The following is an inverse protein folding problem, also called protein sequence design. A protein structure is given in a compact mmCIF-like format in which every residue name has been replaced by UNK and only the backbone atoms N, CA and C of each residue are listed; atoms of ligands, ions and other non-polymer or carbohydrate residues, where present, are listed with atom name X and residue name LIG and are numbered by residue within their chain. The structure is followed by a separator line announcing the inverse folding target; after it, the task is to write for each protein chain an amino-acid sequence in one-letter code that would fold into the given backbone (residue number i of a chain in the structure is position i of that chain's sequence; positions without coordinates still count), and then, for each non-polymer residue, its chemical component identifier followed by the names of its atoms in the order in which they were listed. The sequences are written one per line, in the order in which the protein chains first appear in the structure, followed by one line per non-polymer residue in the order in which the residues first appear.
data_IF_583645422076
#
_entry.id   IF_583645422076
#
_cell.length_a   1.000
_cell.length_b   1.000
_cell.length_c   1.000
_cell.angle_alpha   90.00
_cell.angle_beta   90.00
_cell.angle_gamma   90.00
#
_symmetry.space_group_name_H-M   'P 1'
#
loop_
_entity.id
_entity.type
_entity.pdbx_description
1 polymer ?
#
# COMPACT_ATOMS: atom_id res chain seq x y z
N UNK A 1 16.36 16.29 23.37
CA UNK A 1 16.99 15.33 22.97
C UNK A 1 15.72 15.00 21.58
N UNK A 2 17.28 15.32 20.59
CA UNK A 2 16.34 15.75 19.02
C UNK A 2 15.84 14.39 18.75
N UNK A 3 14.62 14.23 18.38
CA UNK A 3 14.35 13.27 17.72
C UNK A 3 13.25 13.77 15.96
N UNK A 4 14.05 12.59 15.33
CA UNK A 4 13.82 12.85 13.93
C UNK A 4 12.80 11.87 13.22
N UNK A 5 12.17 12.96 12.95
CA UNK A 5 10.74 11.84 12.38
C UNK A 5 10.63 11.71 10.64
N UNK A 6 10.60 10.32 10.45
CA UNK A 6 11.00 10.55 8.64
C UNK A 6 9.71 10.82 8.40
N UNK A 7 9.09 12.27 7.38
CA UNK A 7 8.03 12.18 7.16
C UNK A 7 8.04 11.77 5.29
N UNK A 8 7.71 10.78 4.96
CA UNK A 8 7.55 10.28 3.94
C UNK A 8 6.82 11.09 3.34
N UNK A 9 7.01 11.78 2.49
CA UNK A 9 6.25 12.86 1.67
C UNK A 9 5.72 11.78 0.18
N UNK A 10 4.00 11.82 0.55
CA UNK A 10 3.33 11.67 -0.49
C UNK A 10 1.87 10.63 0.40
N UNK A 11 1.20 11.23 1.02
CA UNK A 11 -0.25 10.54 1.61
C UNK A 11 -0.69 10.49 0.22
N UNK A 12 -0.63 8.97 -1.09
CA UNK A 12 -1.54 8.86 -2.39
C UNK A 12 -2.57 8.07 -1.35
N UNK A 13 -3.86 8.31 -2.43
CA UNK A 13 -5.38 8.10 -1.50
C UNK A 13 -5.36 6.29 -1.99
N UNK A 14 -4.86 5.26 -3.06
CA UNK A 14 -4.32 3.98 -3.01
C UNK A 14 -2.86 3.41 -3.21
N UNK A 15 -3.18 2.07 -2.60
CA UNK A 15 -2.34 1.29 -3.05
C UNK A 15 -1.82 1.12 -4.39
N UNK A 16 -0.63 1.54 -4.86
CA UNK A 16 -0.12 0.62 -6.29
C UNK A 16 0.26 -0.64 -6.59
N UNK A 17 -0.34 -1.34 -7.06
CA UNK A 17 0.17 -2.74 -7.29
C UNK A 17 1.13 -3.12 -8.38
N UNK A 18 2.26 -3.59 -8.44
CA UNK A 18 3.12 -4.01 -9.44
C UNK A 18 2.52 -4.96 -10.76
N UNK A 19 2.67 -4.74 -11.62
CA UNK A 19 1.87 -5.41 -12.87
C UNK A 19 2.89 -5.04 -13.76
N UNK A 20 2.32 -6.28 -15.15
CA UNK A 20 2.85 -5.96 -16.57
C UNK A 20 1.89 -6.74 -17.41
N UNK A 21 1.21 -5.00 -17.80
CA UNK A 21 -0.01 -5.20 -18.63
C UNK A 21 0.00 -4.68 -19.87
N UNK A 22 -0.16 -4.88 -21.19
CA UNK A 22 -0.40 -4.00 -21.99
C UNK A 22 -1.75 -3.30 -22.17
N UNK A 23 -1.56 -1.61 -22.62
CA UNK A 23 -2.27 -0.67 -22.53
C UNK A 23 -2.58 -0.26 -24.09
N UNK A 24 -3.99 0.03 -24.50
CA UNK A 24 -3.76 0.67 -25.66
C UNK A 24 -3.79 1.96 -25.47
N UNK A 25 -2.78 2.80 -26.03
CA UNK A 25 -3.81 4.29 -25.36
C UNK A 25 -4.12 4.99 -26.55
N UNK A 26 -5.41 5.77 -26.62
CA UNK A 26 -5.83 6.51 -27.98
C UNK A 26 -5.44 7.80 -27.35
N UNK A 27 -4.91 8.76 -28.06
CA UNK A 27 -4.61 10.53 -27.90
C UNK A 27 -4.90 10.87 -29.15
N UNK A 28 -5.19 12.32 -29.26
CA UNK A 28 -5.78 13.25 -30.26
C UNK A 28 -4.02 13.38 -30.97
N UNK A 29 -3.01 13.01 -30.05
CA UNK A 29 -1.69 13.63 -31.24
C UNK A 29 -0.94 12.33 -31.73
N UNK A 30 -1.77 11.53 -31.46
CA UNK A 30 -1.52 10.26 -32.47
C UNK A 30 -2.62 9.71 -33.00
N UNK A 31 -2.06 9.69 -34.39
CA UNK A 31 -2.70 8.52 -35.52
C UNK A 31 -3.40 7.53 -35.29
N UNK A 32 -2.68 7.28 -34.66
CA UNK A 32 -3.08 5.09 -34.14
C UNK A 32 -3.16 5.15 -32.87
N UNK A 33 -4.03 3.97 -32.64
CA UNK A 33 -3.84 3.45 -30.83
C UNK A 33 -1.92 3.10 -30.77
N UNK A 34 -1.46 3.61 -29.12
CA UNK A 34 -0.05 2.96 -29.15
C UNK A 34 -0.49 1.91 -28.18
N UNK A 35 0.28 0.95 -28.31
CA UNK A 35 0.39 -0.04 -26.90
C UNK A 35 1.47 -0.21 -26.15
N UNK A 36 1.55 0.42 -24.94
CA UNK A 36 2.51 0.50 -23.88
C UNK A 36 2.39 -0.06 -22.63
N UNK A 37 3.15 -0.28 -22.12
CA UNK A 37 3.08 -1.38 -21.25
C UNK A 37 3.04 -0.67 -19.46
N UNK A 38 2.09 -1.25 -18.50
CA UNK A 38 1.67 -0.37 -17.52
C UNK A 38 2.45 -1.48 -16.33
N UNK A 39 3.86 -0.76 -15.55
CA UNK A 39 4.39 -1.05 -14.95
C UNK A 39 3.48 -1.45 -13.12
N UNK A 40 2.72 -0.22 -13.00
CA UNK A 40 1.82 -0.45 -11.88
C UNK A 40 0.19 0.31 -12.50
N UNK A 41 -0.82 -0.59 -11.19
CA UNK A 41 -1.52 -0.43 -11.10
C UNK A 41 -2.61 -0.20 -9.86
N UNK A 42 -3.45 0.92 -9.84
CA UNK A 42 -4.28 1.21 -9.17
C UNK A 42 -5.78 1.48 -8.84
N UNK A 43 -6.81 1.36 -8.19
CA UNK A 43 -7.97 1.88 -8.35
C UNK A 43 -8.63 3.25 -9.02
N UNK A 44 -7.58 4.00 -8.97
CA UNK A 44 -7.39 5.84 -9.25
C UNK A 44 -6.64 5.82 -10.34
N UNK A 45 -5.65 4.86 -11.34
CA UNK A 45 -4.27 5.04 -12.02
C UNK A 45 -3.42 4.00 -12.27
N UNK A 46 -2.48 4.99 -12.98
CA UNK A 46 -1.38 4.06 -13.41
C UNK A 46 -0.51 4.43 -13.56
N UNK A 47 0.73 3.75 -14.11
CA UNK A 47 2.18 3.60 -14.68
C UNK A 47 2.31 3.46 -16.06
N UNK A 48 2.37 4.03 -16.87
CA UNK A 48 2.95 3.30 -18.75
C UNK A 48 4.11 3.85 -18.70
N UNK A 49 5.26 3.06 -18.95
CA UNK A 49 6.35 3.17 -19.76
C UNK A 49 6.34 3.57 -21.36
N UNK A 50 7.04 4.96 -20.99
CA UNK A 50 6.49 5.54 -22.79
C UNK A 50 8.07 6.19 -23.10
N UNK A 51 8.43 5.83 -24.12
CA UNK A 51 9.81 6.50 -24.60
C UNK A 51 9.64 7.90 -24.97
N UNK A 52 7.96 8.39 -25.35
CA UNK A 52 7.61 9.90 -25.81
C UNK A 52 6.15 10.13 -25.44
N UNK A 53 6.44 10.24 -23.91
CA UNK A 53 5.59 10.28 -23.03
C UNK A 53 4.86 11.87 -23.63
N UNK A 54 3.39 11.53 -23.51
CA UNK A 54 2.26 12.88 -22.98
C UNK A 54 2.19 13.72 -22.31
N UNK A 55 1.93 15.50 -22.79
CA UNK A 55 2.39 15.99 -21.75
C UNK A 55 1.25 15.93 -20.59
N UNK A 56 1.92 16.88 -19.30
CA UNK A 56 0.43 16.96 -18.06
C UNK A 56 -0.63 17.52 -18.42
N UNK A 57 -1.55 16.94 -18.20
CA UNK A 57 -3.05 17.88 -18.19
C UNK A 57 -3.26 17.05 -19.82
N UNK A 58 -2.81 16.38 -20.69
CA UNK A 58 -3.60 15.53 -21.67
C UNK A 58 -4.08 14.28 -21.33
N UNK A 59 -5.65 14.79 -22.28
CA UNK A 59 -6.71 13.67 -21.95
C UNK A 59 -6.59 13.05 -22.95
N UNK A 60 -6.58 11.15 -22.37
CA UNK A 60 -6.20 10.33 -23.56
C UNK A 60 -7.49 8.83 -22.76
N UNK A 61 -7.66 7.72 -24.05
CA UNK A 61 -8.34 6.94 -23.68
C UNK A 61 -7.63 5.72 -23.68
N UNK A 62 -7.81 5.03 -22.79
CA UNK A 62 -7.10 3.32 -22.62
C UNK A 62 -8.31 2.30 -22.66
N UNK A 63 -7.55 1.21 -22.94
CA UNK A 63 -7.57 0.16 -23.05
C UNK A 63 -6.65 -1.15 -22.83
N UNK A 64 -7.37 -1.98 -21.79
CA UNK A 64 -6.70 -2.83 -21.26
C UNK A 64 -7.22 -3.67 -20.40
N UNK A 65 -6.79 -5.34 -19.83
CA UNK A 65 -6.95 -6.16 -19.06
C UNK A 65 -6.84 -6.31 -17.81
N UNK A 66 -7.19 -5.88 -17.22
CA UNK A 66 -6.87 -5.80 -15.37
C UNK A 66 -6.24 -7.39 -14.85
N UNK A 67 -5.07 -7.76 -14.52
CA UNK A 67 -5.04 -8.88 -13.79
C UNK A 67 -6.12 -9.34 -13.17
N UNK A 68 -6.56 -10.80 -13.08
CA UNK A 68 -7.66 -11.26 -12.62
C UNK A 68 -8.97 -10.76 -12.80
N UNK A 69 -8.78 -9.98 -13.98
CA UNK A 69 -10.87 -9.25 -14.09
C UNK A 69 -11.63 -10.32 -15.03
N UNK A 70 -12.84 -10.44 -14.00
CA UNK A 70 -13.69 -11.51 -13.98
C UNK A 70 -14.72 -11.14 -15.20
N UNK A 71 -14.92 -9.87 -15.91
CA UNK A 71 -15.93 -9.76 -16.97
C UNK A 71 -15.38 -10.06 -18.81
N UNK A 72 -14.09 -10.70 -18.52
CA UNK A 72 -13.92 -11.19 -20.17
C UNK A 72 -13.84 -10.28 -20.92
N UNK A 73 -14.00 -9.11 -21.06
CA UNK A 73 -13.81 -7.87 -21.89
C UNK A 73 -12.75 -6.88 -21.48
N UNK A 74 -12.10 -6.04 -22.38
CA UNK A 74 -11.23 -5.29 -21.75
C UNK A 74 -12.00 -4.14 -20.99
N UNK A 75 -11.19 -3.12 -20.01
CA UNK A 75 -12.12 -1.75 -19.32
C UNK A 75 -11.06 -1.17 -20.30
N UNK A 76 -12.36 -0.25 -20.37
CA UNK A 76 -12.15 0.83 -21.25
C UNK A 76 -12.50 2.54 -20.43
N UNK A 77 -11.41 3.09 -20.38
CA UNK A 77 -11.57 4.52 -19.47
C UNK A 77 -10.94 5.92 -20.07
N UNK A 78 -11.64 6.52 -20.20
CA UNK A 78 -11.02 7.99 -19.99
C UNK A 78 -9.96 8.28 -18.34
N UNK A 79 -8.78 8.90 -19.15
CA UNK A 79 -8.12 8.99 -18.15
C UNK A 79 -6.93 10.64 -18.65
N UNK A 80 -6.46 11.21 -17.71
CA UNK A 80 -5.54 12.09 -17.87
C UNK A 80 -4.46 12.15 -17.57
N UNK A 81 -2.88 12.30 -18.21
CA UNK A 81 -1.68 12.90 -17.82
C UNK A 81 -1.25 13.52 -16.57
N UNK A 82 -0.92 12.99 -15.37
CA UNK A 82 -0.72 13.53 -14.50
C UNK A 82 0.82 13.65 -13.74
N UNK A 83 1.73 13.10 -14.08
CA UNK A 83 3.39 13.35 -14.21
C UNK A 83 3.65 12.79 -15.40
N UNK A 84 4.97 12.95 -15.96
CA UNK A 84 5.68 12.78 -16.83
C UNK A 84 6.96 12.30 -15.80
N UNK A 85 8.06 11.62 -15.96
CA UNK A 85 9.47 11.41 -16.12
C UNK A 85 10.05 11.18 -17.30
N UNK A 86 11.12 11.50 -17.53
CA UNK A 86 11.89 12.02 -18.60
C UNK A 86 13.44 10.83 -18.07
N UNK A 87 13.48 10.55 -17.05
CA UNK A 87 15.02 10.00 -16.50
C UNK A 87 15.36 8.87 -16.84
N UNK A 88 16.30 9.06 -18.17
CA UNK A 88 17.37 8.11 -18.54
C UNK A 88 18.11 7.47 -17.68
N UNK A 89 17.19 6.41 -16.86
CA UNK A 89 18.22 5.65 -16.09
C UNK A 89 19.57 4.59 -16.56
N UNK A 90 20.33 4.43 -16.33
CA UNK A 90 21.18 3.43 -16.38
C UNK A 90 21.11 2.37 -15.28
N UNK A 91 20.90 1.11 -16.33
CA UNK A 91 20.37 -0.22 -16.13
C UNK A 91 18.90 -0.57 -15.26
N UNK A 92 18.27 -0.67 -16.41
CA UNK A 92 17.13 -1.93 -15.52
C UNK A 92 16.02 -1.10 -15.40
N UNK A 93 15.89 0.24 -15.05
CA UNK A 93 14.28 0.53 -14.78
C UNK A 93 13.90 1.78 -16.12
N UNK A 94 12.29 1.42 -16.12
CA UNK A 94 11.51 1.77 -16.74
C UNK A 94 12.21 3.17 -17.57
N UNK A 95 13.17 3.56 -18.58
CA UNK A 95 13.70 4.83 -19.24
C UNK A 95 12.65 6.15 -19.53
N UNK A 96 11.41 5.94 -19.33
CA UNK A 96 10.78 7.60 -19.31
C UNK A 96 9.60 6.98 -19.42
N UNK A 97 8.51 7.95 -19.05
CA UNK A 97 6.97 7.22 -18.71
C UNK A 97 6.19 8.40 -17.85
N UNK A 98 5.22 7.80 -17.68
CA UNK A 98 3.86 8.91 -17.54
C UNK A 98 3.35 7.93 -16.53
N UNK A 99 2.75 8.94 -15.28
CA UNK A 99 1.45 8.80 -14.39
C UNK A 99 0.44 9.05 -14.80
N UNK A 100 -0.85 8.04 -15.09
CA UNK A 100 -2.06 8.58 -15.49
C UNK A 100 -2.78 8.09 -14.27
N UNK A 101 -3.79 9.63 -14.23
CA UNK A 101 -5.04 8.93 -13.54
C UNK A 101 -6.38 8.98 -14.22
N UNK A 102 -7.48 8.31 -13.60
CA UNK A 102 -8.41 7.75 -14.39
C UNK A 102 -9.56 8.47 -14.19
N UNK A 103 -10.55 9.12 -15.52
CA UNK A 103 -11.47 10.48 -14.76
C UNK A 103 -12.84 10.08 -14.59
N UNK A 104 -13.30 9.05 -15.62
CA UNK A 104 -14.30 8.26 -15.56
C UNK A 104 -14.62 6.51 -15.49
N UNK A 105 -13.84 6.38 -13.93
CA UNK A 105 -14.23 5.16 -13.84
C UNK A 105 -15.30 4.84 -12.82
N UNK A 106 -16.56 4.44 -13.38
CA UNK A 106 -17.87 3.23 -12.20
C UNK A 106 -17.57 3.17 -11.43
N UNK A 107 -18.52 3.36 -10.01
CA UNK A 107 -18.58 2.72 -9.18
C UNK A 107 -18.37 0.83 -8.93
N UNK A 108 -18.86 0.14 -9.90
CA UNK A 108 -18.90 -1.31 -10.34
C UNK A 108 -17.54 -1.82 -11.16
N UNK A 109 -16.92 -1.14 -11.90
CA UNK A 109 -15.56 -1.17 -12.33
C UNK A 109 -14.24 -0.69 -11.64
N UNK A 110 -14.80 0.16 -10.23
CA UNK A 110 -13.78 0.61 -9.03
C UNK A 110 -13.61 -1.11 -8.67
N UNK A 111 -15.01 -1.14 -8.33
CA UNK A 111 -14.74 -2.49 -7.16
C UNK A 111 -14.27 -3.38 -7.56
N UNK A 112 -14.79 -3.62 -8.90
CA UNK A 112 -14.02 -4.90 -9.77
C UNK A 112 -12.97 -4.73 -9.89
N UNK A 113 -11.87 -3.62 -10.14
CA UNK A 113 -10.33 -3.49 -10.05
C UNK A 113 -10.06 -3.60 -8.76
N UNK A 114 -10.79 -3.20 -8.10
CA UNK A 114 -9.84 -3.16 -6.28
C UNK A 114 -10.02 -4.65 -5.98
N UNK A 115 -10.74 -5.70 -6.77
CA UNK A 115 -10.98 -7.20 -6.13
C UNK A 115 -10.00 -8.00 -7.29
N UNK A 116 -9.65 -7.03 -8.60
CA UNK A 116 -9.13 -7.70 -9.55
C UNK A 116 -7.07 -7.60 -9.28
N UNK A 117 -6.72 -6.63 -8.34
CA UNK A 117 -5.64 -5.86 -7.98
C UNK A 117 -5.59 -6.63 -6.48
N UNK A 118 -6.19 -7.35 -5.89
CA UNK A 118 -6.30 -7.89 -4.40
C UNK A 118 -5.13 -8.99 -4.33
N UNK A 119 -4.57 -9.00 -3.32
CA UNK A 119 -3.17 -10.35 -3.38
C UNK A 119 -1.92 -9.54 -4.25
N UNK A 120 -1.86 -8.83 -5.19
CA UNK A 120 -1.26 -8.20 -5.64
C UNK A 120 -0.03 -7.72 -4.92
N UNK A 121 1.33 -8.10 -4.86
CA UNK A 121 2.17 -7.12 -3.93
C UNK A 121 2.41 -5.83 -4.79
N UNK A 122 2.72 -4.69 -3.81
CA UNK A 122 3.24 -3.08 -4.24
C UNK A 122 4.50 -3.35 -5.11
N UNK A 123 5.04 -2.10 -6.16
CA UNK A 123 6.04 -2.15 -6.59
C UNK A 123 6.71 -1.96 -5.87
N UNK A 124 8.16 -2.99 -5.79
CA UNK A 124 9.40 -2.36 -4.90
C UNK A 124 9.77 -0.66 -5.23
N UNK A 125 10.02 0.20 -4.33
CA UNK A 125 10.46 0.97 -4.46
C UNK A 125 12.05 0.59 -5.57
N UNK A 126 12.20 1.23 -6.23
CA UNK A 126 13.03 1.30 -6.90
C UNK A 126 14.41 2.55 -6.01
N UNK A 127 15.55 1.98 -5.73
CA UNK A 127 16.18 2.79 -4.88
C UNK A 127 16.29 4.23 -5.83
N UNK A 128 16.31 4.97 -5.20
CA UNK A 128 15.78 6.68 -5.85
C UNK A 128 17.10 7.61 -4.87
N UNK A 129 17.87 7.28 -4.99
CA UNK A 129 19.11 8.15 -4.45
C UNK A 129 18.82 9.40 -4.41
N UNK A 130 17.50 10.04 -4.89
CA UNK A 130 17.29 11.30 -4.63
C UNK A 130 15.94 11.27 -4.19
N UNK A 131 15.42 10.35 -3.08
CA UNK A 131 14.57 10.84 -2.02
C UNK A 131 15.05 11.97 -1.06
N UNK A 132 14.84 13.36 -1.37
CA UNK A 132 14.88 14.40 -0.92
C UNK A 132 14.42 14.41 0.40
N UNK A 133 15.02 13.95 1.48
CA UNK A 133 14.92 13.94 2.99
C UNK A 133 14.09 15.07 3.23
N UNK A 134 13.77 15.94 3.38
CA UNK A 134 13.15 16.74 4.13
C UNK A 134 13.25 16.85 5.18
N UNK A 135 14.57 17.53 6.28
CA UNK A 135 14.56 17.73 7.75
C UNK A 135 13.48 18.71 8.16
N UNK A 136 12.59 18.46 8.45
CA UNK A 136 11.55 19.21 9.06
C UNK A 136 11.81 19.82 10.45
N UNK A 137 11.58 20.96 10.73
CA UNK A 137 12.43 21.46 11.79
C UNK A 137 11.08 21.71 12.70
N UNK A 138 11.02 20.15 14.12
CA UNK A 138 9.01 20.16 14.70
C UNK A 138 10.07 20.48 16.23
N UNK A 139 9.70 21.86 16.35
CA UNK A 139 10.05 22.72 17.30
C UNK A 139 9.39 21.95 18.66
N UNK A 140 8.14 21.69 18.42
CA UNK A 140 7.09 20.66 19.63
C UNK A 140 6.43 19.76 19.37
N UNK A 141 6.39 18.27 19.96
CA UNK A 141 5.39 17.33 19.56
C UNK A 141 4.70 17.97 20.88
N UNK A 142 3.05 18.65 20.52
CA UNK A 142 2.28 18.83 21.32
C UNK A 142 1.68 17.77 21.25
N UNK A 143 1.52 16.49 22.13
CA UNK A 143 0.58 15.43 22.55
C UNK A 143 -0.30 16.34 23.26
N UNK A 144 -1.17 16.62 22.78
CA UNK A 144 -2.53 16.55 23.23
C UNK A 144 -3.02 15.68 24.04
N UNK A 145 -2.67 15.38 25.46
CA UNK A 145 -3.29 14.55 26.01
C UNK A 145 -4.48 15.10 26.19
N UNK A 146 -6.00 14.89 25.54
CA UNK A 146 -7.22 15.46 25.85
C UNK A 146 -7.83 15.28 27.26
N UNK A 147 -7.51 16.15 28.47
CA UNK A 147 -8.08 16.32 29.52
C UNK A 147 -9.46 15.67 29.35
N UNK A 148 -9.86 14.65 29.31
CA UNK A 148 -11.23 14.56 29.36
C UNK A 148 -11.85 14.24 30.79
N UNK A 149 -12.27 15.71 30.89
CA UNK A 149 -12.51 15.83 32.21
C UNK A 149 -13.84 15.30 33.06
N UNK A 150 -13.78 15.20 33.76
CA UNK A 150 -14.65 13.94 34.61
C UNK A 150 -15.04 12.54 34.14
N UNK A 151 -14.20 12.04 34.20
CA UNK A 151 -14.51 10.69 35.53
C UNK A 151 -13.56 10.29 36.62
N UNK A 152 -14.14 9.75 37.60
CA UNK A 152 -13.38 9.78 38.30
C UNK A 152 -13.12 7.81 38.66
N UNK A 153 -12.37 7.88 38.31
CA UNK A 153 -10.96 6.42 38.55
C UNK A 153 -11.15 6.56 40.35
N UNK A 154 -12.04 6.25 40.83
CA UNK A 154 -12.05 5.41 42.46
C UNK A 154 -10.96 4.36 42.26
N UNK A 155 -9.76 5.00 42.47
CA UNK A 155 -8.99 4.30 43.08
C UNK A 155 -9.05 3.64 44.77
N UNK A 156 -10.08 2.86 44.83
CA UNK A 156 -9.47 2.16 46.33
C UNK A 156 -7.93 1.99 46.24
N UNK A 157 -7.15 2.81 47.45
CA UNK A 157 -5.74 2.64 47.98
C UNK A 157 -5.64 1.45 48.47
N UNK A 158 -5.03 0.83 48.33
CA UNK A 158 -4.23 -0.40 49.09
C UNK A 158 -4.08 0.21 50.40
N UNK A 159 -4.57 -1.19 51.42
CA UNK A 159 -4.07 -1.54 52.51
C UNK A 159 -2.66 -2.29 52.58
N UNK A 160 -1.73 -1.73 52.73
CA UNK A 160 -0.55 -2.68 52.56
C UNK A 160 -0.13 -2.75 54.14
N UNK A 161 0.46 -3.93 53.98
CA UNK A 161 1.03 -4.42 55.53
C UNK A 161 0.63 -5.69 56.07
N UNK A 162 1.37 -6.76 56.40
CA UNK A 162 1.20 -7.86 57.10
C UNK A 162 1.60 -8.97 56.81
N UNK A 163 2.95 -9.83 56.69
CA UNK A 163 3.38 -10.77 56.71
C UNK A 163 2.62 -11.70 57.60
N UNK A 164 2.59 -13.02 57.03
CA UNK A 164 2.34 -14.12 58.26
C UNK A 164 0.98 -14.32 58.66
N UNK A 165 0.29 -15.07 58.78
CA UNK A 165 0.89 -16.55 59.42
C UNK A 165 -0.64 -17.39 58.76
N UNK A 166 -0.26 -18.54 58.44
CA UNK A 166 -0.92 -19.50 57.36
C UNK A 166 -2.33 -20.00 57.43
N UNK A 167 -3.08 -20.51 56.88
CA UNK A 167 -4.32 -21.43 56.48
C UNK A 167 -4.46 -22.09 54.91
N UNK A 168 -4.00 -23.05 54.74
CA UNK A 168 -4.67 -23.92 54.20
C UNK A 168 -5.02 -24.01 52.51
N UNK A 169 -4.39 -24.50 51.83
CA UNK A 169 -5.03 -25.50 50.39
C UNK A 169 -6.02 -25.69 50.36
N UNK A 170 -7.45 -25.36 49.52
CA UNK A 170 -8.35 -26.06 48.90
C UNK A 170 -8.80 -24.70 47.51
N UNK A 171 -9.14 -25.07 46.69
CA UNK A 171 -10.38 -24.43 45.65
C UNK A 171 -10.29 -23.65 45.08
N UNK A 172 -9.21 -23.90 44.01
CA UNK A 172 -9.62 -23.38 42.61
C UNK A 172 -9.79 -24.09 41.65
N UNK A 173 -11.31 -24.42 41.41
CA UNK A 173 -11.65 -24.98 40.08
C UNK A 173 -11.28 -24.36 38.58
N UNK A 174 -10.37 -24.52 38.17
CA UNK A 174 -9.30 -24.15 36.50
C UNK A 174 -10.52 -24.72 35.67
N UNK A 175 -11.63 -24.05 34.98
CA UNK A 175 -12.12 -24.49 33.85
C UNK A 175 -11.10 -24.64 32.67
N UNK A 176 -11.39 -25.98 32.66
CA UNK A 176 -10.43 -26.84 31.22
C UNK A 176 -10.66 -26.24 29.97
N UNK A 177 -9.78 -25.59 29.55
CA UNK A 177 -10.14 -25.06 27.66
C UNK A 177 -9.15 -26.00 27.46
N UNK A 178 -9.51 -27.60 26.60
CA UNK A 178 -8.24 -28.44 26.48
C UNK A 178 -7.41 -27.92 25.51
N UNK A 179 -6.05 -28.67 25.76
CA UNK A 179 -5.24 -28.64 24.67
C UNK A 179 -5.76 -29.03 23.08
N UNK A 180 -4.52 -28.40 22.37
CA UNK A 180 -3.37 -28.23 21.33
C UNK A 180 -2.85 -28.00 21.02
N UNK A 181 -1.63 -28.17 20.34
CA UNK A 181 -0.21 -27.95 20.16
C UNK A 181 0.85 -28.08 21.06
N UNK A 182 1.22 -29.61 21.41
CA UNK A 182 2.45 -30.23 21.17
C UNK A 182 3.07 -30.02 20.01
N UNK A 183 4.67 -29.09 20.27
CA UNK A 183 5.47 -29.14 18.91
C UNK A 183 5.71 -30.55 18.89
N UNK A 184 6.96 -31.04 18.39
CA UNK A 184 7.65 -30.14 17.45
C UNK A 184 8.39 -30.51 15.96
N UNK A 185 9.20 -29.70 14.98
CA UNK A 185 9.75 -30.01 14.24
C UNK A 185 10.23 -31.28 13.80
N UNK A 186 10.16 -31.29 12.26
CA UNK A 186 11.48 -31.95 11.31
C UNK A 186 11.23 -31.94 9.70
N UNK A 187 11.86 -31.15 9.18
CA UNK A 187 12.41 -31.22 7.78
C UNK A 187 13.46 -32.17 7.88
N UNK A 188 12.73 -33.20 6.79
CA UNK A 188 13.89 -33.47 5.82
C UNK A 188 14.18 -32.89 4.48
N UNK A 189 15.07 -32.63 4.05
CA UNK A 189 15.79 -32.21 2.76
C UNK A 189 15.91 -33.63 2.10
N UNK A 190 15.14 -33.34 1.08
CA UNK A 190 16.15 -34.70 -0.09
C UNK A 190 16.01 -33.83 -1.59
N UNK A 191 17.39 -33.84 -2.03
CA UNK A 191 18.15 -33.81 -3.03
C UNK A 191 18.28 -34.92 -4.07
N UNK A 192 17.80 -35.04 -5.45
CA UNK A 192 18.42 -35.90 -6.77
C UNK A 192 16.98 -36.29 -7.31
N UNK A 193 16.86 -35.97 -8.94
CA UNK A 193 18.15 -35.95 -9.80
C UNK A 193 17.84 -35.38 -10.48
#
# INVERSE_FOLDING_TARGET
MLETVEVLAGSRRSLRRAIDVECDVLSQYWDEPVSLLALDLSVGGMWLDAELPLDVGDSLRLRFHPPRWKSGRPLIVNAEVRRVDLQRRRFGAPAAGMGIAFTDLNPWERDALRLALEGIPPPLPFADETKRTDLIWVESLLTWEEDLGDRVNIYEVSEWLGLDDGFDAEEIEFFAVGEMLTSPLAFPFRLAA
#
